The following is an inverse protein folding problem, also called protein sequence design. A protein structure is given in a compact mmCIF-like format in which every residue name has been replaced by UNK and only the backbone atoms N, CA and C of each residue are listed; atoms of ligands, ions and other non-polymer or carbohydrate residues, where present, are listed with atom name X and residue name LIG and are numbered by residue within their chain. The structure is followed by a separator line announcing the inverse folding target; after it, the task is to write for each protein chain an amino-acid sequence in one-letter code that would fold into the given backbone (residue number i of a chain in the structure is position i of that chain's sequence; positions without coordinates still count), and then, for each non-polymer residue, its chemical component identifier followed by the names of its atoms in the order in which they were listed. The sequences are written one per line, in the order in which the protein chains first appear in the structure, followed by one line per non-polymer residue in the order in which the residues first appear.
data_IF_834815368501
#
_entry.id   IF_834815368501
#
_cell.length_a   1.000
_cell.length_b   1.000
_cell.length_c   1.000
_cell.angle_alpha   90.00
_cell.angle_beta   90.00
_cell.angle_gamma   90.00
#
_symmetry.space_group_name_H-M   'P 1'
#
loop_
_entity.id
_entity.type
_entity.pdbx_description
1 polymer ?
#
# COMPACT_ATOMS: atom_id res chain seq x y z
N UNK A 1 20.36 8.37 22.22
CA UNK A 1 19.97 9.92 21.75
C UNK A 1 18.25 9.54 22.37
N UNK A 2 17.91 10.24 23.58
CA UNK A 2 16.18 10.48 23.96
C UNK A 2 15.40 11.06 23.45
N UNK A 3 14.14 10.75 22.77
CA UNK A 3 13.63 11.64 22.10
C UNK A 3 12.50 12.24 23.53
N UNK A 4 12.03 13.63 23.56
CA UNK A 4 11.18 14.26 24.41
C UNK A 4 10.12 14.49 23.72
N UNK A 5 9.36 14.29 24.36
CA UNK A 5 7.51 14.43 24.23
C UNK A 5 7.09 13.33 23.34
N UNK A 6 7.52 11.96 22.96
CA UNK A 6 7.16 11.61 21.58
C UNK A 6 5.66 11.60 22.07
N UNK A 7 5.09 11.66 20.73
CA UNK A 7 3.49 11.47 20.82
C UNK A 7 3.09 10.13 20.01
N UNK A 8 4.04 9.93 18.72
CA UNK A 8 3.45 8.37 18.73
C UNK A 8 5.08 8.32 17.78
N UNK A 9 5.04 6.71 18.34
CA UNK A 9 6.09 6.24 17.02
C UNK A 9 5.22 5.31 16.16
N UNK A 10 5.45 5.09 14.85
CA UNK A 10 5.10 4.58 14.16
C UNK A 10 6.05 3.55 12.66
N UNK A 11 5.25 3.22 11.90
CA UNK A 11 5.84 3.04 10.62
C UNK A 11 7.16 2.12 10.82
N UNK A 12 7.50 1.20 11.89
CA UNK A 12 8.16 0.54 11.98
C UNK A 12 8.75 -0.71 11.59
N UNK A 13 9.70 -1.02 10.31
CA UNK A 13 10.69 -1.68 9.87
C UNK A 13 11.51 -2.40 10.45
N UNK A 14 12.10 -3.78 10.00
CA UNK A 14 13.14 -3.91 10.26
C UNK A 14 13.56 -4.65 8.90
N UNK A 15 15.08 -4.22 7.75
CA UNK A 15 15.32 -5.03 6.88
C UNK A 15 16.17 -5.33 6.52
N UNK A 16 16.90 -6.32 6.03
CA UNK A 16 18.38 -7.10 6.00
C UNK A 16 18.67 -6.15 4.59
N UNK A 17 20.33 -5.68 5.40
CA UNK A 17 21.35 -5.17 4.41
C UNK A 17 22.43 -5.69 4.59
N UNK A 18 23.68 -5.35 3.53
CA UNK A 18 24.71 -5.66 3.69
C UNK A 18 25.37 -5.52 4.49
N UNK A 19 25.27 -4.70 5.79
CA UNK A 19 26.01 -4.70 7.03
C UNK A 19 25.41 -4.99 8.38
N UNK A 20 23.82 -5.76 7.75
CA UNK A 20 23.13 -6.48 8.57
C UNK A 20 21.88 -5.84 8.85
N UNK A 21 21.21 -6.14 9.99
CA UNK A 21 19.71 -6.21 10.38
C UNK A 21 19.32 -4.41 10.71
N UNK A 22 18.83 -3.71 9.94
CA UNK A 22 18.75 -2.44 9.94
C UNK A 22 16.88 -1.82 10.18
N UNK A 23 16.80 -1.61 11.70
CA UNK A 23 15.45 -1.02 12.15
C UNK A 23 15.38 0.39 11.58
N UNK A 24 14.38 0.31 11.21
CA UNK A 24 13.57 1.69 10.45
C UNK A 24 12.50 2.37 10.86
N UNK A 25 12.37 3.45 11.56
CA UNK A 25 10.80 3.59 12.11
C UNK A 25 10.68 5.05 12.09
N UNK A 26 9.19 5.71 11.99
CA UNK A 26 9.24 7.47 12.13
C UNK A 26 8.67 7.35 13.79
N UNK A 27 9.19 8.76 14.20
CA UNK A 27 9.09 9.21 15.52
C UNK A 27 8.19 10.64 15.26
N UNK A 28 7.40 10.90 15.65
CA UNK A 28 6.74 12.12 15.85
C UNK A 28 6.90 12.44 17.43
N UNK A 29 7.07 13.57 17.16
CA UNK A 29 7.45 14.81 18.70
C UNK A 29 6.20 15.69 19.08
N UNK A 30 5.44 16.03 19.94
CA UNK A 30 5.22 17.30 20.29
C UNK A 30 5.47 18.35 21.45
N UNK A 31 5.29 19.13 21.21
CA UNK A 31 5.82 20.52 22.07
C UNK A 31 4.34 21.63 22.19
N UNK A 32 4.51 22.44 23.43
CA UNK A 32 3.30 23.14 23.63
C UNK A 32 4.45 24.97 23.19
N UNK A 33 3.00 25.15 22.26
CA UNK A 33 3.98 26.82 22.44
C UNK A 33 2.52 27.93 22.70
N UNK A 34 2.73 29.20 22.46
CA UNK A 34 1.64 30.07 22.62
C UNK A 34 0.51 29.78 21.29
N UNK A 35 0.87 29.15 20.33
CA UNK A 35 -0.32 29.22 19.65
C UNK A 35 -0.90 27.92 19.45
N UNK A 36 -0.76 26.86 20.44
CA UNK A 36 -0.92 25.39 20.93
C UNK A 36 0.18 24.58 20.12
N UNK A 37 -0.46 23.05 19.98
CA UNK A 37 0.76 22.23 19.87
C UNK A 37 1.39 22.23 18.33
N UNK A 38 2.38 21.88 18.59
CA UNK A 38 3.41 22.08 17.61
C UNK A 38 4.11 20.49 17.15
N UNK A 39 4.21 19.84 15.89
CA UNK A 39 4.50 19.13 15.95
C UNK A 39 5.82 18.61 15.03
N UNK A 40 6.75 17.58 15.49
CA UNK A 40 8.15 17.90 14.78
C UNK A 40 7.57 16.06 14.45
N UNK A 41 8.26 15.72 12.94
CA UNK A 41 8.38 14.47 12.92
C UNK A 41 9.79 14.20 12.56
N UNK A 42 10.39 12.60 12.78
CA UNK A 42 11.70 12.46 12.92
C UNK A 42 11.61 10.88 12.36
N UNK A 43 12.50 10.43 11.06
CA UNK A 43 13.20 9.42 10.68
C UNK A 43 14.04 8.59 11.83
N UNK A 44 13.97 7.46 12.43
CA UNK A 44 15.21 7.05 12.94
C UNK A 44 15.47 5.93 11.51
N UNK A 45 17.03 5.93 11.54
CA UNK A 45 17.29 4.56 10.00
C UNK A 45 18.68 4.06 10.70
N UNK A 46 18.43 3.12 11.37
CA UNK A 46 20.08 2.50 12.50
C UNK A 46 20.10 3.52 13.21
N UNK A 47 21.14 4.12 13.41
CA UNK A 47 21.77 4.97 14.33
C UNK A 47 21.64 6.36 13.58
N UNK A 48 21.05 6.73 12.45
CA UNK A 48 20.79 8.01 12.00
C UNK A 48 19.10 8.45 12.13
N UNK A 49 19.14 9.72 12.91
CA UNK A 49 18.34 10.50 13.12
C UNK A 49 17.95 11.42 11.68
N UNK A 50 17.27 11.71 10.76
CA UNK A 50 16.60 12.03 10.32
C UNK A 50 15.37 13.29 10.52
N UNK A 51 15.59 14.87 10.31
CA UNK A 51 14.60 15.57 10.58
C UNK A 51 13.80 15.91 9.33
N UNK A 52 12.25 15.64 9.65
CA UNK A 52 11.32 15.31 8.38
C UNK A 52 10.42 16.97 8.48
N UNK A 53 9.71 16.64 7.57
CA UNK A 53 8.58 17.76 7.96
C UNK A 53 7.01 16.90 8.01
N UNK A 54 6.50 17.67 9.44
CA UNK A 54 5.19 16.71 9.37
C UNK A 54 4.42 16.94 8.94
N UNK A 55 3.33 15.53 8.48
CA UNK A 55 2.31 15.49 7.80
C UNK A 55 1.28 14.79 8.56
N UNK A 56 -0.16 15.50 8.93
CA UNK A 56 -1.23 14.71 10.04
C UNK A 56 -1.90 13.56 9.27
N UNK A 57 -1.91 13.87 7.77
CA UNK A 57 -2.03 12.65 7.18
C UNK A 57 -1.79 11.73 6.43
N UNK A 58 -0.50 11.43 7.06
CA UNK A 58 0.32 10.34 6.92
C UNK A 58 -0.17 9.27 7.25
N UNK A 59 -0.20 8.34 6.04
CA UNK A 59 -0.91 6.66 6.03
C UNK A 59 0.31 6.30 7.76
N UNK A 60 -0.62 4.89 8.55
CA UNK A 60 0.01 4.37 9.38
C UNK A 60 0.88 2.78 8.43
N UNK A 61 1.40 2.80 7.31
CA UNK A 61 2.15 2.11 6.27
C UNK A 61 3.55 1.93 6.95
N UNK A 62 4.41 0.69 6.98
CA UNK A 62 5.68 0.93 7.35
C UNK A 62 6.29 1.05 5.68
N UNK A 63 7.70 2.26 5.91
CA UNK A 63 8.65 2.20 4.68
C UNK A 63 8.76 0.92 4.32
N UNK A 64 9.09 1.12 2.76
CA UNK A 64 9.66 0.38 2.11
C UNK A 64 11.13 -0.46 1.62
N UNK A 65 11.85 -1.55 1.56
CA UNK A 65 13.31 -1.12 0.68
C UNK A 65 12.93 -1.66 -0.88
N UNK A 66 14.20 -0.60 -1.53
CA UNK A 66 13.63 -1.38 -2.81
C UNK A 66 15.00 -0.52 -3.28
N UNK A 67 15.83 -1.57 -4.28
CA UNK A 67 17.26 -1.50 -4.69
C UNK A 67 18.12 -0.25 -3.50
N UNK A 68 17.99 -0.86 -2.17
CA UNK A 68 18.83 -0.39 -1.30
C UNK A 68 18.40 0.42 -0.69
N UNK A 69 17.29 1.51 -1.48
CA UNK A 69 16.81 2.88 -0.52
C UNK A 69 15.66 2.46 -0.30
N UNK A 70 15.28 3.57 1.35
CA UNK A 70 14.22 3.36 1.95
C UNK A 70 13.01 4.47 1.42
N UNK A 71 11.93 3.94 1.18
CA UNK A 71 10.86 4.94 0.79
C UNK A 71 9.70 4.57 1.36
N UNK A 72 8.94 5.75 1.60
CA UNK A 72 7.86 6.13 2.51
C UNK A 72 6.55 7.10 1.69
N UNK A 73 5.63 6.10 1.85
CA UNK A 73 3.95 6.92 1.26
C UNK A 73 4.01 7.68 2.06
N UNK A 74 3.67 8.98 1.93
CA UNK A 74 3.21 10.27 2.60
C UNK A 74 2.01 11.05 2.10
N UNK A 75 1.30 11.98 2.80
CA UNK A 75 -0.15 12.47 2.22
C UNK A 75 0.33 14.08 2.84
N UNK A 76 0.55 15.12 1.93
CA UNK A 76 0.52 16.49 1.42
C UNK A 76 -0.78 16.85 0.86
N UNK A 77 -1.80 17.70 1.78
CA UNK A 77 -3.21 17.96 1.36
C UNK A 77 -3.69 16.76 0.37
N UNK A 78 -3.88 17.28 -1.02
CA UNK A 78 -4.47 16.53 -2.03
C UNK A 78 -3.33 15.39 -3.03
N UNK A 79 -2.03 15.36 -2.11
CA UNK A 79 -1.27 14.96 -3.03
C UNK A 79 -1.01 13.00 -2.07
N UNK A 80 -0.81 12.31 -3.22
CA UNK A 80 0.00 10.62 -2.30
C UNK A 80 1.26 11.31 -2.84
N UNK A 81 2.29 10.57 -2.08
CA UNK A 81 3.70 11.06 -2.50
C UNK A 81 4.69 9.82 -1.85
N UNK A 82 5.48 9.42 -2.60
CA UNK A 82 6.30 8.38 -2.61
C UNK A 82 7.90 9.00 -2.20
N UNK A 83 8.18 9.18 -1.25
CA UNK A 83 9.55 9.90 -1.08
C UNK A 83 10.75 8.92 -0.20
N UNK A 84 11.92 9.53 -0.37
CA UNK A 84 13.08 8.74 0.58
C UNK A 84 13.26 9.14 1.99
N UNK A 85 14.32 8.85 2.46
CA UNK A 85 14.31 9.10 4.02
C UNK A 85 14.87 10.50 4.40
N UNK A 86 15.59 11.31 2.61
CA UNK A 86 16.23 12.76 2.57
C UNK A 86 15.14 13.68 1.86
N UNK A 87 13.87 13.20 1.81
CA UNK A 87 12.67 13.67 1.45
C UNK A 87 12.89 13.76 0.02
N UNK A 88 13.55 13.23 -0.71
CA UNK A 88 13.45 13.26 -2.24
C UNK A 88 12.11 12.76 -3.17
N UNK A 89 10.98 12.96 -3.39
CA UNK A 89 10.39 12.70 -4.25
C UNK A 89 9.96 11.56 -5.19
N UNK A 90 10.38 10.33 -5.39
CA UNK A 90 10.15 9.63 -6.37
C UNK A 90 8.93 9.76 -7.23
N UNK A 91 7.45 10.20 -6.53
CA UNK A 91 6.35 9.87 -7.43
C UNK A 91 5.16 10.79 -6.31
N UNK A 92 4.40 11.34 -7.07
CA UNK A 92 3.35 12.07 -6.76
C UNK A 92 2.20 12.10 -7.54
N UNK A 93 0.85 11.55 -6.66
CA UNK A 93 0.00 11.63 -7.62
C UNK A 93 -1.26 12.22 -6.42
N UNK A 94 -1.67 13.25 -7.55
CA UNK A 94 -3.22 14.43 -7.19
C UNK A 94 -4.84 13.37 -6.95
N UNK A 95 -4.68 13.20 -6.01
CA UNK A 95 -6.03 12.08 -5.56
C UNK A 95 -7.24 13.56 -4.89
N UNK A 96 -8.49 13.35 -4.87
CA UNK A 96 -9.25 13.47 -4.63
C UNK A 96 -9.48 13.21 -2.77
N UNK A 97 -9.20 13.64 -1.89
CA UNK A 97 -10.07 13.04 -0.44
C UNK A 97 -11.36 13.62 -0.09
N UNK A 98 -12.19 12.51 -0.41
CA UNK A 98 -13.58 12.61 0.17
C UNK A 98 -13.66 12.64 1.54
N UNK A 99 -14.86 11.57 2.30
CA UNK A 99 -14.68 11.81 3.62
C UNK A 99 -12.99 10.97 4.23
N UNK A 100 -12.30 10.56 3.43
CA UNK A 100 -11.41 9.37 3.87
C UNK A 100 -9.79 9.28 3.16
N UNK A 101 -8.65 9.30 3.33
CA UNK A 101 -7.73 8.71 3.00
C UNK A 101 -7.69 8.04 1.85
N UNK A 102 -7.71 7.79 0.44
CA UNK A 102 -8.02 6.30 -0.30
C UNK A 102 -6.57 5.69 -0.72
N UNK A 103 -5.66 6.15 0.10
CA UNK A 103 -4.37 5.06 0.29
C UNK A 103 -5.14 3.91 1.57
N UNK A 104 -4.80 2.38 0.64
CA UNK A 104 -5.27 1.43 0.75
C UNK A 104 -3.87 0.56 1.48
N UNK A 105 -2.74 0.52 0.89
CA UNK A 105 -1.57 -0.01 1.03
C UNK A 105 -0.50 0.80 0.41
N UNK A 106 0.89 0.29 1.03
CA UNK A 106 2.19 0.35 0.71
C UNK A 106 3.25 -0.92 0.82
N UNK A 107 3.71 -1.26 -0.16
CA UNK A 107 4.02 -2.34 -0.09
C UNK A 107 5.67 -2.84 -1.13
N UNK A 108 6.54 -3.43 -0.71
CA UNK A 108 7.52 -4.25 -1.75
C UNK A 108 7.22 -5.30 -2.08
N UNK A 109 8.02 -6.14 -2.79
CA UNK A 109 8.39 -7.11 -3.86
C UNK A 109 9.64 -7.06 -4.73
N UNK A 110 10.61 -8.27 -4.63
CA UNK A 110 11.70 -8.16 -5.57
C UNK A 110 11.72 -6.58 -6.49
N UNK A 111 12.43 -5.95 -5.55
CA UNK A 111 12.90 -4.54 -5.64
C UNK A 111 11.90 -3.56 -6.31
N UNK A 112 10.49 -3.89 -6.44
CA UNK A 112 9.36 -3.20 -6.82
C UNK A 112 8.73 -2.91 -5.35
N UNK A 113 8.47 -1.63 -5.66
CA UNK A 113 7.40 -1.09 -4.60
C UNK A 113 5.81 -0.66 -5.26
N UNK A 114 4.68 -1.04 -4.31
CA UNK A 114 3.39 -0.63 -4.95
C UNK A 114 2.77 0.03 -3.91
N UNK A 115 1.76 1.24 -4.43
CA UNK A 115 0.82 2.24 -3.95
C UNK A 115 -0.33 1.67 -4.48
N UNK A 116 -1.50 1.39 -3.24
CA UNK A 116 -2.50 1.47 -3.53
C UNK A 116 -3.63 2.11 -3.10
N UNK A 117 -3.92 3.35 -4.23
CA UNK A 117 -4.57 4.67 -3.89
C UNK A 117 -6.56 4.19 -4.61
N UNK A 118 -7.47 3.90 -3.89
CA UNK A 118 -9.02 3.68 -3.77
C UNK A 118 -9.16 2.41 -5.02
N UNK A 119 -9.01 2.78 -6.24
CA UNK A 119 -9.05 1.95 -7.25
C UNK A 119 -8.40 1.62 -8.43
N UNK A 120 -6.99 2.47 -7.79
CA UNK A 120 -6.09 2.77 -8.43
C UNK A 120 -4.71 1.68 -7.92
N UNK A 121 -3.76 1.58 -8.80
CA UNK A 121 -2.45 0.41 -8.69
C UNK A 121 -1.48 1.82 -9.42
N UNK A 122 -0.64 2.34 -8.74
CA UNK A 122 0.72 2.39 -8.78
C UNK A 122 1.70 1.59 -8.70
N UNK A 123 2.91 1.18 -9.42
CA UNK A 123 3.42 0.16 -9.23
C UNK A 123 4.98 0.85 -9.97
N UNK A 124 5.87 1.38 -9.27
CA UNK A 124 7.50 2.08 -9.63
C UNK A 124 7.28 3.38 -10.27
N UNK A 125 6.25 3.87 -9.65
CA UNK A 125 5.55 5.23 -10.22
C UNK A 125 4.70 5.15 -11.46
N UNK A 126 4.22 4.13 -12.12
CA UNK A 126 3.82 4.08 -13.10
C UNK A 126 1.90 3.15 -12.65
N UNK A 127 0.95 4.21 -13.36
CA UNK A 127 -0.73 3.75 -13.22
C UNK A 127 -0.54 2.88 -13.66
N UNK A 128 -1.09 1.60 -13.22
CA UNK A 128 -1.26 0.43 -13.84
C UNK A 128 -2.64 0.52 -14.75
N UNK A 129 -3.15 1.18 -13.83
CA UNK A 129 -4.89 1.29 -14.88
C UNK A 129 -4.61 1.98 -15.92
N UNK A 130 -3.79 3.17 -16.22
CA UNK A 130 -3.62 3.81 -17.49
C UNK A 130 -2.67 2.79 -18.70
N UNK A 131 -1.41 2.10 -17.69
CA UNK A 131 -1.23 1.71 -18.64
C UNK A 131 -1.11 0.10 -19.22
N UNK A 132 -2.32 -0.31 -18.79
CA UNK A 132 -3.07 -1.76 -18.92
C UNK A 132 -4.48 -1.57 -19.31
N UNK A 133 -5.06 -0.09 -19.63
CA UNK A 133 -5.97 0.36 -20.00
C UNK A 133 -7.16 -0.61 -19.43
N UNK A 134 -7.31 -0.19 -17.73
CA UNK A 134 -8.04 -1.13 -16.77
C UNK A 134 -8.96 0.16 -16.25
N UNK A 135 -10.24 0.41 -16.49
CA UNK A 135 -10.96 1.11 -15.17
C UNK A 135 -10.66 0.91 -13.53
N UNK A 136 -10.55 -0.04 -13.35
CA UNK A 136 -10.28 -0.28 -11.59
C UNK A 136 -8.97 -1.04 -11.36
N UNK A 137 -8.42 -1.15 -10.46
CA UNK A 137 -7.63 -2.59 -10.32
C UNK A 137 -7.91 -2.20 -8.59
N UNK A 138 -8.09 -4.01 -7.99
CA UNK A 138 -7.98 -3.74 -6.66
C UNK A 138 -7.90 -4.58 -5.93
N UNK A 139 -7.67 -5.07 -5.19
CA UNK A 139 -7.20 -6.46 -4.26
C UNK A 139 -5.94 -7.22 -4.25
N UNK A 140 -5.14 -6.14 -4.75
CA UNK A 140 -3.59 -5.89 -5.45
C UNK A 140 -3.24 -6.57 -3.81
N UNK A 141 -2.22 -7.71 -3.73
CA UNK A 141 -1.80 -8.43 -2.81
C UNK A 141 -0.41 -9.56 -3.91
N UNK A 142 0.01 -9.85 -2.58
CA UNK A 142 1.21 -11.14 -3.05
C UNK A 142 0.78 -12.48 -2.53
N UNK A 143 0.43 -13.04 -3.75
CA UNK A 143 0.20 -14.76 -3.77
C UNK A 143 1.21 -15.32 -4.15
N UNK A 144 2.16 -16.24 -3.03
CA UNK A 144 3.59 -17.16 -3.19
C UNK A 144 3.99 -16.16 -3.63
N UNK A 145 5.11 -15.19 -2.82
CA UNK A 145 5.55 -13.87 -3.69
C UNK A 145 5.24 -13.02 -4.91
N UNK A 146 4.06 -13.74 -5.36
CA UNK A 146 3.65 -12.83 -6.61
C UNK A 146 2.68 -12.03 -6.97
N UNK A 147 3.01 -11.24 -7.24
CA UNK A 147 1.73 -9.98 -7.46
C UNK A 147 0.15 -11.03 -8.00
N UNK A 148 -0.70 -10.65 -7.04
CA UNK A 148 -2.23 -10.91 -7.79
C UNK A 148 -3.20 -9.69 -7.88
N UNK A 149 -3.88 -9.29 -8.80
CA UNK A 149 -5.21 -8.35 -8.58
C UNK A 149 -5.89 -8.33 -9.33
N UNK A 150 -7.54 -8.08 -8.89
CA UNK A 150 -8.43 -8.13 -9.70
C UNK A 150 -8.40 -6.64 -10.63
N UNK A 151 -8.85 -6.55 -12.19
CA UNK A 151 -9.07 -5.43 -12.60
C UNK A 151 -10.49 -5.28 -13.35
N UNK A 152 -10.93 -4.14 -13.84
CA UNK A 152 -12.36 -4.06 -14.43
C UNK A 152 -12.40 -3.47 -16.20
N UNK A 153 -12.65 -4.10 -16.99
CA UNK A 153 -12.54 -3.67 -18.42
C UNK A 153 -13.74 -3.32 -19.26
N UNK A 154 -14.25 -2.47 -19.20
CA UNK A 154 -15.90 -2.68 -19.29
C UNK A 154 -16.80 -3.22 -18.23
N UNK A 155 -17.54 -4.07 -18.76
CA UNK A 155 -18.96 -4.76 -17.49
C UNK A 155 -18.21 -5.78 -17.05
N UNK A 156 -16.59 -6.05 -17.51
CA UNK A 156 -16.14 -7.55 -16.73
C UNK A 156 -14.74 -7.21 -15.80
N UNK A 157 -15.24 -8.20 -14.57
CA UNK A 157 -13.74 -8.05 -13.60
C UNK A 157 -12.81 -9.25 -14.04
N UNK A 158 -11.64 -8.88 -14.69
CA UNK A 158 -10.86 -9.96 -14.66
C UNK A 158 -10.09 -10.36 -13.80
N UNK A 159 -8.75 -11.45 -13.75
CA UNK A 159 -7.52 -11.16 -12.53
C UNK A 159 -6.21 -11.25 -12.87
N UNK A 160 -5.70 -10.70 -12.44
CA UNK A 160 -4.33 -10.94 -13.14
C UNK A 160 -2.98 -11.43 -11.94
N UNK A 161 -2.38 -12.21 -12.39
CA UNK A 161 -1.20 -13.04 -11.33
C UNK A 161 -0.22 -13.07 -12.28
N UNK A 162 1.29 -13.05 -11.05
CA UNK A 162 2.58 -12.92 -12.12
C UNK A 162 2.65 -12.23 -13.26
N UNK A 163 2.23 -11.56 -13.26
CA UNK A 163 2.02 -10.44 -14.94
C UNK A 163 1.00 -10.63 -15.88
N UNK A 164 0.33 -12.15 -15.56
CA UNK A 164 -0.40 -12.94 -16.41
C UNK A 164 -1.93 -12.73 -16.23
N UNK A 165 -2.92 -12.04 -17.40
CA UNK A 165 -3.82 -12.24 -17.34
C UNK A 165 -4.82 -13.34 -17.35
N UNK A 166 -5.39 -13.83 -16.34
CA UNK A 166 -6.43 -15.31 -16.69
C UNK A 166 -7.35 -15.24 -17.24
N UNK A 167 -7.49 -16.19 -18.20
CA UNK A 167 -9.13 -16.27 -19.01
C UNK A 167 -10.01 -16.60 -18.03
N UNK A 168 -10.13 -15.38 -17.38
CA UNK A 168 -11.21 -15.81 -16.32
C UNK A 168 -11.71 -14.58 -16.21
N UNK A 169 -13.35 -14.56 -16.56
CA UNK A 169 -14.21 -13.20 -16.22
C UNK A 169 -15.42 -13.20 -15.40
N UNK A 170 -15.51 -12.36 -14.42
CA UNK A 170 -17.13 -11.90 -13.78
C UNK A 170 -17.47 -11.11 -14.18
N UNK A 171 -18.70 -11.11 -14.55
CA UNK A 171 -19.30 -9.51 -14.10
C UNK A 171 -19.05 -8.77 -13.20
N UNK A 172 -18.69 -9.09 -11.58
CA UNK A 172 -18.55 -8.68 -10.40
C UNK A 172 -18.11 -9.30 -9.57
N UNK A 173 -17.35 -8.50 -8.86
CA UNK A 173 -16.20 -8.99 -7.42
C UNK A 173 -16.80 -8.36 -6.33
N UNK A 174 -17.24 -9.20 -5.35
CA UNK A 174 -17.33 -8.11 -4.17
C UNK A 174 -16.73 -7.91 -3.18
N UNK A 175 -16.53 -6.59 -3.15
CA UNK A 175 -15.60 -5.70 -2.47
C UNK A 175 -15.66 -4.48 -1.99
N UNK A 176 -15.03 -3.97 -0.68
CA UNK A 176 -14.85 -2.86 -0.36
C UNK A 176 -16.56 -2.79 0.89
N UNK A 177 -16.37 -3.97 1.47
CA UNK A 177 -17.55 -4.07 2.77
C UNK A 177 -16.46 -3.91 3.93
N UNK A 178 -17.43 -2.90 4.94
CA UNK A 178 -17.03 -2.82 6.14
C UNK A 178 -17.65 -3.49 7.41
N UNK A 179 -17.20 -3.76 8.34
CA UNK A 179 -17.63 -4.10 9.40
C UNK A 179 -18.41 -5.20 9.72
N UNK A 180 -19.10 -5.84 10.17
CA UNK A 180 -19.65 -7.53 9.95
C UNK A 180 -19.19 -8.29 8.45
N UNK A 181 -19.43 -7.50 7.20
CA UNK A 181 -19.69 -8.15 6.04
C UNK A 181 -18.46 -8.22 5.41
N UNK A 182 -17.35 -7.75 6.21
CA UNK A 182 -15.94 -8.28 5.33
C UNK A 182 -15.50 -9.62 4.92
N UNK A 183 -16.53 -10.48 5.40
CA UNK A 183 -16.19 -11.91 5.37
C UNK A 183 -16.74 -11.87 4.03
N UNK A 184 -17.03 -10.84 3.31
CA UNK A 184 -17.36 -11.01 1.75
C UNK A 184 -16.80 -10.70 0.81
N UNK A 185 -15.80 -9.59 1.30
CA UNK A 185 -14.77 -9.60 0.32
C UNK A 185 -13.28 -10.51 0.37
N UNK A 186 -12.52 -10.28 -0.89
CA UNK A 186 -11.80 -11.10 -1.40
C UNK A 186 -10.48 -11.12 0.45
N UNK A 187 -10.04 -12.81 -0.06
CA UNK A 187 -9.18 -12.76 1.58
C UNK A 187 -8.00 -13.67 0.15
N UNK A 188 -7.05 -13.14 1.19
CA UNK A 188 -5.66 -13.74 0.59
C UNK A 188 -5.09 -14.56 1.85
N UNK A 189 -4.48 -15.73 1.51
CA UNK A 189 -3.68 -17.03 2.83
C UNK A 189 -3.65 -17.60 2.33
N UNK A 190 -1.77 -17.14 2.26
CA UNK A 190 -0.54 -17.67 1.34
C UNK A 190 -0.62 -18.01 -0.24
N UNK A 191 -0.50 -19.47 -0.60
CA UNK A 191 -0.79 -19.97 -2.19
C UNK A 191 -2.50 -19.42 -2.12
N UNK A 192 -3.40 -19.58 -1.56
CA UNK A 192 -5.13 -19.35 -1.84
C UNK A 192 -5.84 -18.01 -1.90
N UNK A 193 -6.62 -17.59 -2.70
CA UNK A 193 -7.16 -16.60 -2.97
C UNK A 193 -8.89 -17.27 -2.69
N UNK A 194 -9.40 -16.15 -1.79
CA UNK A 194 -10.73 -17.00 -2.13
C UNK A 194 -11.93 -15.44 -1.75
N UNK A 195 -12.46 -15.58 -2.60
CA UNK A 195 -13.95 -14.32 -2.74
C UNK A 195 -14.93 -14.91 -3.63
N UNK A 196 -15.93 -13.27 -3.35
CA UNK A 196 -17.27 -13.63 -3.98
C UNK A 196 -17.68 -13.09 -5.16
N UNK A 197 -18.21 -13.75 -6.43
CA UNK A 197 -17.81 -13.43 -8.04
C UNK A 197 -19.59 -13.51 -8.74
N UNK A 198 -20.05 -12.86 -9.37
CA UNK A 198 -20.97 -12.93 -10.03
C UNK A 198 -20.93 -13.22 -11.57
N UNK A 199 -21.38 -14.52 -11.92
CA UNK A 199 -21.36 -15.06 -13.76
C UNK A 199 -22.71 -15.16 -13.96
N UNK A 200 -22.88 -14.58 -15.14
CA UNK A 200 -24.59 -14.70 -15.82
C UNK A 200 -25.58 -14.54 -14.80
N UNK A 201 -25.24 -13.72 -13.97
CA UNK A 201 -26.16 -13.31 -13.07
C UNK A 201 -26.52 -14.63 -11.30
N UNK A 202 -25.80 -15.15 -11.56
CA UNK A 202 -25.25 -16.16 -10.06
C UNK A 202 -23.70 -15.55 -9.48
N UNK A 203 -24.01 -15.60 -8.03
CA UNK A 203 -23.26 -15.50 -7.30
C UNK A 203 -22.68 -16.77 -7.21
N UNK A 204 -21.27 -16.87 -6.73
CA UNK A 204 -20.46 -17.61 -6.47
C UNK A 204 -19.11 -17.25 -5.86
N UNK A 205 -19.42 -18.24 -4.35
CA UNK A 205 -17.85 -18.47 -3.86
C UNK A 205 -16.66 -18.99 -4.57
N UNK A 206 -16.11 -18.51 -4.66
CA UNK A 206 -14.53 -18.88 -5.71
C UNK A 206 -13.36 -19.23 -4.56
N UNK A 207 -12.73 -20.50 -4.99
CA UNK A 207 -11.14 -20.50 -4.51
C UNK A 207 -10.61 -21.09 -5.27
N UNK A 208 -9.28 -19.90 -5.37
CA UNK A 208 -8.18 -20.39 -5.98
C UNK A 208 -6.95 -21.02 -5.15
N UNK A 209 -6.45 -22.08 -6.14
CA UNK A 209 -4.94 -22.44 -5.08
C UNK A 209 -4.15 -22.10 -6.04
N UNK A 210 -3.11 -21.27 -5.62
CA UNK A 210 -1.81 -20.96 -6.44
C UNK A 210 -0.78 -22.11 -6.33
N UNK A 211 -0.93 -23.38 -5.09
CA UNK A 211 0.15 -24.27 -4.73
C UNK A 211 1.60 -23.53 -4.17
N UNK A 212 1.76 -24.51 -3.57
CA UNK A 212 3.33 -24.16 -2.74
C UNK A 212 4.29 -24.10 -3.83
N UNK A 213 4.89 -23.32 -4.17
CA UNK A 213 6.50 -23.24 -4.86
C UNK A 213 7.35 -24.06 -3.72
N UNK A 214 7.86 -25.26 -4.05
CA UNK A 214 8.69 -26.49 -3.23
C UNK A 214 9.47 -26.06 -3.32
#
# INVERSE_FOLDING_TARGET
MLFENVYKVNRAAVFSTNSGEMLVFAVTTVSQTDTGPSFQDYVVQGDAIIERRYLHLDPPYPPVMVNGEILWARVDGTHVLVENSDQEIHFNFSTYYGASIPLRGFESWDDHWVLKIGDFVVQDGEILNAKLNFQEVFGWHLVNGKPFYFFRRGKRVGISYDGQIWPLYYHDVLRGYCCGLTVNNPMFRGSRVTFFARRDGIWYYVEMDFGSEG
#
